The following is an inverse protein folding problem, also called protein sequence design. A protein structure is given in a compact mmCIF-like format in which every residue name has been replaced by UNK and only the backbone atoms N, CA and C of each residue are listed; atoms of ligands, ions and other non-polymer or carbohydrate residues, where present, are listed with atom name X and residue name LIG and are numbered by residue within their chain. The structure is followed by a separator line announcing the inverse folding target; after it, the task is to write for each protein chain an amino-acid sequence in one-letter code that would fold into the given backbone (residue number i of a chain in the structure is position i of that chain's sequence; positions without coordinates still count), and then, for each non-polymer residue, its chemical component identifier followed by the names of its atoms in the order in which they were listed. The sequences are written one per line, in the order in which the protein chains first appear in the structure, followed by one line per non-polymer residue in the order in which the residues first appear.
data_IF_424978964975
#
_entry.id   IF_424978964975
#
_cell.length_a   1.000
_cell.length_b   1.000
_cell.length_c   1.000
_cell.angle_alpha   90.00
_cell.angle_beta   90.00
_cell.angle_gamma   90.00
#
_symmetry.space_group_name_H-M   'P 1'
#
loop_
_entity.id
_entity.type
_entity.pdbx_description
1 polymer ?
#
# COMPACT_ATOMS: atom_id res chain seq x y z
N UNK A 1 28.81 5.37 -11.99
CA UNK A 1 27.92 5.53 -10.14
C UNK A 1 26.97 6.72 -10.09
N UNK A 2 25.69 5.62 -10.91
CA UNK A 2 24.59 6.68 -10.51
C UNK A 2 24.06 7.22 -9.08
N UNK A 3 24.24 8.81 -9.09
CA UNK A 3 23.89 9.48 -8.22
C UNK A 3 22.94 9.17 -7.71
N UNK A 4 22.53 9.16 -5.97
CA UNK A 4 21.52 9.15 -5.25
C UNK A 4 20.65 10.16 -5.38
N UNK A 5 19.41 9.28 -5.92
CA UNK A 5 18.51 10.81 -5.66
C UNK A 5 18.41 11.90 -4.35
N UNK A 6 18.07 13.00 -4.66
CA UNK A 6 18.19 14.12 -3.56
C UNK A 6 17.57 13.40 -2.63
N UNK A 7 18.13 13.90 -1.26
CA UNK A 7 17.22 13.45 -0.07
C UNK A 7 17.31 12.23 0.27
N UNK A 8 17.45 11.19 -0.60
CA UNK A 8 17.51 9.83 0.26
C UNK A 8 19.30 9.27 0.67
N UNK A 9 19.21 8.50 1.51
CA UNK A 9 20.54 7.53 2.23
C UNK A 9 20.63 6.26 2.05
N UNK A 10 21.70 5.69 2.01
CA UNK A 10 21.73 3.80 1.73
C UNK A 10 22.09 3.65 3.23
N UNK A 11 21.46 2.45 4.02
CA UNK A 11 21.35 1.89 5.38
C UNK A 11 21.99 0.67 5.13
N UNK A 12 22.86 0.41 5.53
CA UNK A 12 22.79 -1.20 5.58
C UNK A 12 22.67 -1.92 7.05
N UNK A 13 21.89 -3.00 6.79
CA UNK A 13 21.81 -3.68 7.88
C UNK A 13 21.65 -5.21 8.01
N UNK A 14 21.55 -5.96 8.57
CA UNK A 14 21.99 -7.38 8.95
C UNK A 14 21.17 -8.42 7.63
N UNK A 15 19.83 -7.52 7.50
CA UNK A 15 18.86 -8.00 6.67
C UNK A 15 19.27 -7.50 4.81
N UNK A 16 20.60 -6.49 4.51
CA UNK A 16 20.87 -6.28 3.37
C UNK A 16 20.67 -4.87 3.38
N UNK A 17 20.66 -4.48 1.64
CA UNK A 17 21.09 -2.86 2.15
C UNK A 17 20.06 -2.19 1.43
N UNK A 18 19.51 -1.22 2.16
CA UNK A 18 17.98 -0.28 1.94
C UNK A 18 18.45 1.13 1.89
N UNK A 19 17.53 1.45 0.76
CA UNK A 19 17.49 3.08 0.24
C UNK A 19 15.96 3.73 1.05
N UNK A 20 17.10 4.54 1.85
CA UNK A 20 15.54 5.42 2.90
C UNK A 20 15.75 6.43 2.98
N UNK A 21 14.69 7.27 2.91
CA UNK A 21 14.79 9.37 2.84
C UNK A 21 15.95 9.22 4.46
N UNK A 22 16.31 10.46 3.73
CA UNK A 22 17.37 10.98 4.91
C UNK A 22 16.45 11.61 6.07
N UNK A 23 15.24 12.13 5.82
CA UNK A 23 14.40 12.90 6.71
C UNK A 23 13.01 12.33 6.28
N UNK A 24 12.96 11.70 8.25
CA UNK A 24 11.55 11.39 8.03
C UNK A 24 10.05 11.67 7.63
N UNK A 25 10.22 12.62 7.17
CA UNK A 25 9.22 13.73 6.77
C UNK A 25 8.87 13.59 4.97
N UNK A 26 9.86 12.47 4.70
CA UNK A 26 9.61 12.37 3.68
C UNK A 26 9.07 10.65 3.18
N UNK A 27 8.90 9.98 4.02
CA UNK A 27 9.14 8.42 4.06
C UNK A 27 7.93 8.46 3.55
N UNK A 28 7.59 7.70 2.33
CA UNK A 28 6.29 6.92 2.18
C UNK A 28 5.06 6.30 3.10
N UNK A 29 4.33 6.85 3.07
CA UNK A 29 3.27 5.82 4.11
C UNK A 29 2.58 4.22 3.89
N UNK A 30 3.38 3.91 2.35
CA UNK A 30 3.14 2.37 2.37
C UNK A 30 4.37 1.69 2.67
N UNK A 31 5.23 2.40 3.53
CA UNK A 31 6.72 2.52 3.54
C UNK A 31 6.19 1.10 5.43
N UNK A 32 7.28 0.37 5.48
CA UNK A 32 7.37 -0.24 6.45
C UNK A 32 8.90 -0.48 7.50
N UNK A 33 8.58 -0.70 8.48
CA UNK A 33 10.14 -1.64 9.34
C UNK A 33 10.49 -2.58 9.03
N UNK A 34 11.92 -2.60 9.28
CA UNK A 34 12.17 -4.25 9.45
C UNK A 34 11.88 -4.78 11.01
N UNK A 35 11.37 -6.23 10.74
CA UNK A 35 11.27 -6.71 11.70
C UNK A 35 12.80 -7.10 12.38
N UNK A 36 12.58 -7.08 13.61
CA UNK A 36 13.55 -7.91 14.64
C UNK A 36 13.76 -9.09 14.32
N UNK A 37 14.86 -9.26 14.06
CA UNK A 37 15.05 -11.02 14.27
C UNK A 37 15.15 -11.11 15.48
N UNK A 38 14.49 -13.16 15.03
CA UNK A 38 14.54 -13.95 16.37
C UNK A 38 15.89 -14.08 16.93
N UNK A 39 16.40 -14.10 17.92
CA UNK A 39 17.69 -14.46 18.22
C UNK A 39 18.14 -15.88 18.10
N UNK A 40 19.30 -15.97 17.29
CA UNK A 40 19.60 -17.27 17.26
C UNK A 40 19.65 -18.41 18.19
N UNK A 41 19.90 -18.06 19.20
CA UNK A 41 19.64 -18.57 21.20
C UNK A 41 18.39 -18.81 21.00
N UNK A 42 17.66 -18.72 20.47
CA UNK A 42 15.56 -18.62 20.58
C UNK A 42 15.20 -19.62 19.59
N UNK A 43 16.34 -19.73 18.33
CA UNK A 43 15.60 -20.55 17.43
C UNK A 43 16.27 -21.85 17.61
N UNK A 44 16.10 -22.89 18.27
CA UNK A 44 16.81 -24.06 18.03
C UNK A 44 16.10 -25.50 16.84
N UNK A 45 15.20 -24.71 16.30
CA UNK A 45 14.26 -25.30 15.15
C UNK A 45 13.84 -24.66 14.60
N UNK A 46 13.22 -24.84 13.22
CA UNK A 46 12.61 -24.10 12.44
C UNK A 46 11.49 -24.14 12.79
N UNK A 47 10.82 -22.57 12.23
CA UNK A 47 10.06 -21.92 12.81
C UNK A 47 8.53 -22.16 11.71
N UNK A 48 8.95 -22.97 10.86
CA UNK A 48 8.01 -23.87 10.19
C UNK A 48 7.48 -25.26 10.16
N UNK A 49 8.98 -26.02 9.55
CA UNK A 49 8.86 -27.43 9.82
C UNK A 49 9.55 -28.08 10.94
N UNK A 50 9.69 -27.66 12.62
CA UNK A 50 10.43 -27.84 13.37
C UNK A 50 11.45 -28.83 12.81
N UNK A 51 12.38 -28.57 11.88
CA UNK A 51 13.79 -29.70 12.07
C UNK A 51 14.44 -29.09 12.54
N UNK A 52 15.25 -29.92 13.33
CA UNK A 52 16.54 -29.09 14.36
C UNK A 52 17.12 -28.58 13.22
N UNK A 53 18.18 -27.37 13.93
CA UNK A 53 19.58 -26.94 13.63
C UNK A 53 20.39 -27.36 14.05
N UNK A 54 21.58 -27.72 13.48
CA UNK A 54 22.65 -28.55 13.48
C UNK A 54 23.79 -27.54 12.80
N UNK A 55 25.21 -28.36 12.51
CA UNK A 55 25.92 -28.34 11.42
C UNK A 55 25.85 -28.19 10.30
N UNK A 56 24.96 -29.18 9.73
CA UNK A 56 24.33 -29.02 8.82
C UNK A 56 23.25 -28.44 7.89
N UNK A 57 22.34 -27.91 8.83
CA UNK A 57 21.09 -27.59 8.78
C UNK A 57 21.26 -25.98 9.24
N UNK A 58 21.74 -24.91 8.63
CA UNK A 58 21.69 -23.44 9.47
C UNK A 58 20.65 -22.69 9.34
N UNK A 59 20.56 -21.55 10.15
CA UNK A 59 19.56 -20.99 10.25
C UNK A 59 19.69 -19.78 9.10
N UNK A 60 18.27 -19.51 8.67
CA UNK A 60 18.20 -18.50 8.28
C UNK A 60 16.88 -17.74 8.30
N UNK A 61 17.33 -16.12 8.33
CA UNK A 61 16.08 -15.39 8.60
C UNK A 61 15.25 -15.09 7.63
N UNK A 62 13.69 -14.83 7.65
CA UNK A 62 13.21 -13.91 6.62
C UNK A 62 12.92 -12.65 6.51
N UNK A 63 13.45 -11.47 5.40
CA UNK A 63 13.77 -10.51 5.82
C UNK A 63 12.49 -9.43 5.96
N UNK A 64 11.25 -10.29 5.85
CA UNK A 64 10.11 -9.62 5.71
C UNK A 64 9.37 -9.77 7.28
N UNK A 65 9.84 -10.94 8.23
CA UNK A 65 8.96 -11.53 9.60
C UNK A 65 9.75 -11.20 10.42
N UNK A 66 11.39 -11.86 10.36
CA UNK A 66 12.39 -12.00 11.78
C UNK A 66 12.17 -13.33 11.97
N UNK A 67 11.40 -14.07 11.32
CA UNK A 67 11.24 -15.74 12.08
C UNK A 67 12.61 -16.36 11.23
N UNK A 68 12.69 -17.46 12.24
CA UNK A 68 14.08 -18.22 11.80
C UNK A 68 13.55 -19.51 11.11
N UNK A 69 14.07 -20.44 9.98
CA UNK A 69 14.03 -21.36 9.00
C UNK A 69 15.09 -21.87 8.59
N UNK A 70 14.72 -22.88 8.23
CA UNK A 70 15.95 -23.79 7.20
C UNK A 70 15.74 -23.57 5.98
N UNK A 71 17.18 -24.18 5.21
CA UNK A 71 17.03 -23.28 3.59
C UNK A 71 15.83 -23.70 2.89
N UNK A 72 15.37 -24.99 2.81
CA UNK A 72 14.50 -25.08 2.80
C UNK A 72 13.02 -24.55 2.76
N UNK A 73 12.40 -24.03 3.33
CA UNK A 73 11.37 -23.13 4.23
C UNK A 73 11.72 -21.37 4.10
N UNK A 74 12.97 -21.28 3.44
CA UNK A 74 13.34 -20.13 3.08
C UNK A 74 14.13 -19.78 1.83
N UNK A 75 14.04 -19.76 0.80
CA UNK A 75 15.22 -20.30 0.03
C UNK A 75 14.41 -19.35 -0.92
N UNK A 76 13.58 -18.50 -1.10
CA UNK A 76 13.16 -17.96 -2.12
C UNK A 76 13.76 -16.13 -1.47
N UNK A 77 14.20 -15.57 -2.54
CA UNK A 77 14.56 -14.19 -2.78
C UNK A 77 13.58 -13.28 -3.55
N UNK A 78 13.20 -11.91 -3.17
CA UNK A 78 11.69 -11.61 -3.49
C UNK A 78 12.13 -10.01 -3.21
N UNK A 79 11.81 -9.32 -4.00
CA UNK A 79 11.68 -7.94 -3.97
C UNK A 79 10.79 -7.19 -2.79
N UNK A 80 10.96 -6.29 -1.78
CA UNK A 80 10.55 -6.24 -0.55
C UNK A 80 10.80 -4.18 -0.62
N UNK A 81 9.82 -3.68 -1.62
CA UNK A 81 9.97 -2.21 -1.97
C UNK A 81 9.41 -1.67 -0.51
N UNK A 82 8.45 -2.41 0.06
CA UNK A 82 7.94 -1.43 1.52
C UNK A 82 9.18 -1.27 2.44
N UNK A 83 9.94 -1.80 2.72
CA UNK A 83 10.95 -2.13 3.44
C UNK A 83 11.96 -1.78 3.20
N UNK A 84 12.07 -0.72 2.24
CA UNK A 84 13.33 -0.07 1.27
C UNK A 84 14.39 -0.65 0.57
N UNK A 85 14.34 -2.09 0.62
CA UNK A 85 15.29 -2.99 0.14
C UNK A 85 15.82 -2.31 -1.33
N UNK A 86 17.22 -2.35 -1.53
CA UNK A 86 17.14 -2.11 -2.93
C UNK A 86 17.46 -3.68 -3.72
N UNK A 87 17.71 -4.73 -2.89
CA UNK A 87 17.85 -5.90 -3.81
C UNK A 87 17.04 -6.70 -3.73
N UNK A 88 16.61 -7.64 -4.23
CA UNK A 88 15.46 -9.10 -3.67
C UNK A 88 16.45 -9.94 -2.11
N UNK A 89 15.51 -9.93 -1.43
CA UNK A 89 16.12 -10.47 0.16
C UNK A 89 15.24 -11.76 -0.01
N UNK A 90 16.03 -12.78 0.73
CA UNK A 90 15.61 -14.41 1.20
C UNK A 90 14.19 -13.79 2.13
N UNK A 91 13.42 -14.75 1.50
CA UNK A 91 11.94 -14.83 2.60
C UNK A 91 11.02 -16.16 2.84
N UNK A 92 11.01 -16.58 3.96
CA UNK A 92 10.10 -17.42 3.68
C UNK A 92 8.90 -17.37 2.95
N UNK A 93 8.50 -18.89 2.73
CA UNK A 93 7.03 -19.18 2.09
C UNK A 93 6.08 -18.14 2.06
N UNK A 94 5.41 -17.99 2.57
CA UNK A 94 4.45 -17.21 3.15
C UNK A 94 4.37 -16.07 3.01
N UNK A 95 5.83 -15.40 3.45
CA UNK A 95 6.51 -14.09 3.16
C UNK A 95 6.40 -13.29 2.20
N UNK A 96 6.58 -14.03 1.05
CA UNK A 96 7.58 -14.38 -0.55
C UNK A 96 6.24 -14.40 -1.43
N UNK A 97 4.65 -14.92 -1.12
CA UNK A 97 4.00 -14.71 -1.54
C UNK A 97 3.14 -13.52 -1.17
N UNK A 98 3.29 -13.01 -0.12
CA UNK A 98 2.76 -11.60 0.32
C UNK A 98 3.57 -10.87 -0.42
N UNK A 99 5.14 -10.33 -0.42
CA UNK A 99 5.67 -9.78 -1.29
C UNK A 99 5.70 -9.69 -2.51
N UNK A 100 5.43 -10.66 -2.77
CA UNK A 100 5.09 -10.67 -4.49
C UNK A 100 3.62 -9.74 -4.84
N UNK A 101 2.43 -9.85 -4.16
CA UNK A 101 1.48 -9.59 -4.49
C UNK A 101 1.31 -7.77 -4.21
N UNK A 102 2.47 -7.50 -3.53
CA UNK A 102 2.60 -6.03 -2.96
C UNK A 102 3.81 -5.25 -3.79
N UNK A 103 4.66 -6.16 -4.94
CA UNK A 103 5.18 -5.65 -5.83
C UNK A 103 4.47 -5.57 -7.23
N UNK A 104 3.73 -6.27 -7.23
CA UNK A 104 2.63 -5.81 -8.42
C UNK A 104 1.95 -4.29 -8.05
N UNK A 105 1.68 -4.39 -6.52
CA UNK A 105 1.12 -2.96 -6.91
C UNK A 105 2.35 -1.33 -6.79
N UNK A 106 3.18 -1.74 -6.60
CA UNK A 106 4.45 -0.85 -7.10
C UNK A 106 4.58 -0.81 -8.54
N UNK A 107 4.80 -1.97 -8.88
CA UNK A 107 5.28 -2.56 -10.67
C UNK A 107 4.18 -1.24 -11.49
N UNK A 108 3.08 -1.68 -11.04
CA UNK A 108 1.76 -1.61 -12.43
C UNK A 108 0.78 -0.33 -11.18
N UNK A 109 0.15 -0.78 -10.17
CA UNK A 109 -0.87 0.69 -9.17
C UNK A 109 -0.96 1.48 -9.37
N UNK A 110 0.79 1.78 -8.38
CA UNK A 110 1.50 2.83 -8.32
C UNK A 110 1.70 3.86 -9.35
N UNK A 111 1.84 3.45 -10.21
CA UNK A 111 1.98 4.08 -11.51
C UNK A 111 0.59 5.03 -12.49
N UNK A 112 -0.82 3.97 -11.78
CA UNK A 112 -1.97 4.66 -12.32
C UNK A 112 -2.16 5.58 -11.40
N UNK A 113 -1.78 5.31 -10.35
CA UNK A 113 -2.39 6.21 -8.95
C UNK A 113 -1.58 8.04 -9.36
N UNK A 114 -0.42 7.76 -9.21
CA UNK A 114 0.60 9.03 -9.88
C UNK A 114 0.39 9.99 -11.12
N UNK A 115 0.22 9.11 -12.17
CA UNK A 115 -0.59 9.53 -13.24
C UNK A 115 -1.39 9.79 -13.24
N UNK A 116 -2.73 9.72 -12.43
CA UNK A 116 -3.89 10.74 -12.09
C UNK A 116 -5.24 9.88 -13.00
N UNK A 117 -6.52 10.39 -12.51
CA UNK A 117 -7.63 10.09 -13.17
C UNK A 117 -8.42 11.25 -12.83
N UNK A 118 -9.57 11.74 -14.18
CA UNK A 118 -10.35 12.25 -14.27
C UNK A 118 -11.53 12.30 -13.23
N UNK A 119 -11.68 13.18 -12.52
CA UNK A 119 -13.12 12.76 -11.66
C UNK A 119 -14.39 14.09 -10.86
N UNK A 120 -15.29 13.63 -11.03
CA UNK A 120 -16.35 14.98 -10.51
C UNK A 120 -15.95 14.34 -9.00
N UNK A 121 -16.26 15.47 -8.44
CA UNK A 121 -15.73 16.04 -7.43
C UNK A 121 -16.24 16.88 -6.52
N UNK A 122 -16.82 16.32 -5.21
CA UNK A 122 -17.60 17.32 -3.68
C UNK A 122 -17.18 16.97 -2.58
N UNK A 123 -16.70 17.92 -1.93
CA UNK A 123 -15.99 17.91 -1.00
C UNK A 123 -16.45 18.43 0.03
N UNK A 124 -17.02 18.09 1.18
CA UNK A 124 -17.24 18.17 2.33
C UNK A 124 -19.19 18.08 2.16
N UNK A 125 -20.15 19.42 2.50
CA UNK A 125 -21.16 19.41 2.06
C UNK A 125 -21.42 21.02 0.92
N UNK A 126 -20.80 20.63 0.29
CA UNK A 126 -20.49 21.71 -0.73
C UNK A 126 -21.43 20.96 -1.96
N UNK A 127 -22.97 21.69 -2.60
CA UNK A 127 -23.63 21.29 -3.34
C UNK A 127 -23.06 21.42 -4.51
N UNK A 128 -21.80 22.14 -4.63
CA UNK A 128 -21.24 22.34 -5.87
C UNK A 128 -20.01 21.44 -6.14
N UNK A 129 -20.42 20.50 -7.20
CA UNK A 129 -19.13 19.20 -7.90
C UNK A 129 -18.15 19.98 -8.52
N UNK A 130 -17.17 19.72 -8.80
CA UNK A 130 -16.20 20.07 -9.53
C UNK A 130 -15.67 19.15 -10.41
N UNK A 131 -15.15 19.08 -11.77
CA UNK A 131 -14.73 18.52 -12.51
C UNK A 131 -12.49 18.44 -12.03
N UNK A 132 -11.93 17.36 -11.40
CA UNK A 132 -10.76 17.45 -10.55
C UNK A 132 -9.86 16.77 -11.12
N UNK A 133 -8.56 16.52 -11.87
CA UNK A 133 -7.63 15.45 -11.62
C UNK A 133 -7.12 15.42 -10.36
N UNK A 134 -7.06 13.57 -10.14
CA UNK A 134 -6.72 13.29 -8.86
C UNK A 134 -5.68 12.30 -8.73
N UNK A 135 -4.38 12.55 -7.85
CA UNK A 135 -3.59 11.84 -8.56
C UNK A 135 -2.85 11.87 -7.20
N UNK A 136 -1.96 10.83 -6.97
CA UNK A 136 -0.99 10.87 -5.92
C UNK A 136 0.34 11.59 -6.16
N UNK A 137 1.16 12.13 -5.37
CA UNK A 137 2.29 12.64 -4.86
C UNK A 137 3.53 12.14 -5.15
N UNK A 138 4.28 12.34 -5.92
CA UNK A 138 5.95 11.18 -6.59
C UNK A 138 6.14 10.83 -4.52
N UNK A 139 6.01 11.38 -3.51
CA UNK A 139 6.20 10.35 -2.45
C UNK A 139 5.27 9.85 -1.62
N UNK A 140 3.85 9.89 -2.20
CA UNK A 140 2.59 9.09 -2.34
C UNK A 140 2.63 10.10 -0.77
N UNK A 141 2.80 11.02 -0.20
CA UNK A 141 2.30 11.42 1.29
C UNK A 141 0.83 12.04 0.63
N UNK A 142 0.87 12.74 -0.76
CA UNK A 142 -0.69 13.14 -0.47
C UNK A 142 -1.41 13.13 -1.84
N UNK A 143 -2.69 13.14 -1.86
CA UNK A 143 -3.77 13.08 -2.78
C UNK A 143 -3.91 14.54 -3.13
N UNK A 144 -3.71 14.81 -4.17
CA UNK A 144 -4.02 15.99 -4.79
C UNK A 144 -5.15 16.01 -6.14
N UNK A 145 -6.09 16.87 -5.39
CA UNK A 145 -6.77 17.59 -6.16
C UNK A 145 -7.27 18.53 -7.03
N UNK A 146 -6.90 18.68 -8.31
CA UNK A 146 -6.35 19.52 -9.35
C UNK A 146 -7.73 20.21 -10.28
N UNK A 147 -8.24 21.60 -10.13
CA UNK A 147 -9.76 21.75 -10.80
C UNK A 147 -8.94 23.44 -11.19
N UNK A 148 -10.24 23.98 -10.91
CA UNK A 148 -10.39 25.60 -10.68
C UNK A 148 -9.66 25.72 -9.09
N UNK A 149 -10.21 24.72 -8.53
CA UNK A 149 -9.66 24.61 -6.83
C UNK A 149 -8.45 23.82 -6.75
N UNK A 150 -7.48 24.07 -6.18
CA UNK A 150 -6.39 23.01 -5.56
C UNK A 150 -6.80 22.39 -4.36
N UNK A 151 -6.87 21.00 -3.94
CA UNK A 151 -6.93 20.59 -2.64
C UNK A 151 -5.70 19.49 -2.49
N UNK A 152 -5.59 19.57 -1.30
CA UNK A 152 -4.43 18.09 -1.04
C UNK A 152 -5.32 17.74 0.66
N UNK A 153 -4.97 16.39 0.27
CA UNK A 153 -5.29 15.47 1.14
C UNK A 153 -4.42 14.60 1.60
N UNK A 154 -4.08 14.84 3.12
CA UNK A 154 -2.35 13.78 3.52
C UNK A 154 -2.92 12.55 3.35
N UNK A 155 -2.30 11.44 3.53
CA UNK A 155 -3.29 9.81 3.35
C UNK A 155 -2.66 9.35 4.36
N UNK A 156 -1.89 10.46 5.48
CA UNK A 156 -1.84 9.57 6.98
C UNK A 156 -3.30 10.08 7.77
N UNK A 157 -3.66 11.33 7.18
CA UNK A 157 -5.00 11.64 7.75
C UNK A 157 -6.42 10.82 7.51
N UNK A 158 -6.55 9.90 6.23
CA UNK A 158 -7.85 9.01 5.95
C UNK A 158 -7.81 8.33 6.91
N UNK A 159 -9.34 8.18 7.54
CA UNK A 159 -9.83 7.55 8.44
C UNK A 159 -10.53 6.26 7.94
N UNK A 160 -11.03 6.92 6.97
CA UNK A 160 -11.69 5.94 5.58
C UNK A 160 -11.98 5.55 4.21
N UNK A 161 -12.21 4.62 3.68
CA UNK A 161 -12.21 4.60 2.27
C UNK A 161 -13.03 3.69 1.74
N UNK A 162 -14.16 3.86 0.73
CA UNK A 162 -14.90 3.08 0.27
C UNK A 162 -14.97 3.35 -0.98
N UNK A 163 -14.64 2.34 -2.02
CA UNK A 163 -14.78 2.40 -3.45
C UNK A 163 -16.88 2.03 -4.27
N UNK A 164 -17.16 2.79 -4.81
CA UNK A 164 -19.03 2.60 -5.17
C UNK A 164 -18.80 2.07 -6.40
N UNK A 165 -19.46 1.03 -7.04
CA UNK A 165 -19.87 0.11 -7.85
C UNK A 165 -21.04 0.53 -8.97
N UNK A 166 -21.59 0.17 -9.61
CA UNK A 166 -22.80 1.07 -11.01
C UNK A 166 -23.52 -0.73 -10.74
N UNK A 167 -24.66 -0.66 -10.33
CA UNK A 167 -25.62 -1.54 -9.99
C UNK A 167 -25.87 -1.80 -8.36
N UNK A 168 -25.87 -0.98 -7.60
CA UNK A 168 -25.90 -1.45 -5.91
C UNK A 168 -26.89 -0.25 -5.92
N UNK A 169 -28.59 -1.56 -5.42
CA UNK A 169 -29.70 -0.38 -4.86
C UNK A 169 -29.41 -0.02 -3.84
N UNK A 170 -29.63 0.69 -3.08
CA UNK A 170 -29.64 1.93 -2.00
C UNK A 170 -29.97 0.98 -0.60
N UNK A 171 -30.10 -0.34 -0.57
CA UNK A 171 -31.02 -0.73 0.46
C UNK A 171 -30.06 -2.19 0.81
N UNK A 172 -28.94 -2.45 0.29
CA UNK A 172 -28.64 -3.63 0.95
C UNK A 172 -26.51 -3.07 0.76
N UNK A 173 -26.56 -3.02 1.97
CA UNK A 173 -24.72 -2.82 2.52
C UNK A 173 -24.42 -4.16 2.20
N UNK A 174 -23.57 -3.89 1.11
CA UNK A 174 -22.45 -4.40 0.79
C UNK A 174 -21.27 -3.30 1.05
N UNK A 175 -21.07 -2.90 2.47
CA UNK A 175 -20.25 -2.31 3.46
C UNK A 175 -18.91 -3.56 2.37
N UNK A 176 -18.13 -2.70 1.66
CA UNK A 176 -16.82 -3.12 1.31
C UNK A 176 -15.78 -2.53 2.42
N UNK A 177 -16.13 -3.27 3.65
CA UNK A 177 -15.21 -2.68 4.68
C UNK A 177 -14.18 -3.48 4.70
N UNK A 178 -12.83 -3.05 5.02
CA UNK A 178 -11.32 -3.98 5.15
C UNK A 178 -11.70 -5.55 5.18
N UNK A 179 -12.45 -5.68 5.55
CA UNK A 179 -12.76 -7.24 6.40
C UNK A 179 -13.90 -8.15 4.64
N UNK A 180 -14.49 -7.44 3.55
CA UNK A 180 -14.79 -8.18 2.16
C UNK A 180 -13.70 -8.42 1.33
N UNK A 181 -12.89 -7.94 1.63
CA UNK A 181 -11.48 -7.89 0.81
C UNK A 181 -10.30 -9.43 0.53
N UNK A 182 -11.34 -10.40 2.06
CA UNK A 182 -10.63 -11.67 1.93
C UNK A 182 -11.14 -12.70 0.68
N UNK A 183 -12.30 -11.94 0.24
CA UNK A 183 -13.18 -12.89 -0.88
C UNK A 183 -13.62 -11.82 -1.99
N UNK A 184 -13.46 -10.44 -2.01
CA UNK A 184 -13.93 -9.68 -3.60
C UNK A 184 -12.94 -9.70 -4.52
N UNK A 185 -12.82 -10.73 -5.15
CA UNK A 185 -12.07 -10.29 -6.29
C UNK A 185 -12.59 -8.90 -6.99
N UNK A 186 -12.07 -7.80 -6.93
CA UNK A 186 -12.44 -7.08 -8.30
C UNK A 186 -11.25 -7.42 -9.10
N UNK A 187 -11.92 -8.14 -9.86
CA UNK A 187 -10.82 -8.87 -10.90
C UNK A 187 -11.25 -7.87 -12.32
N UNK A 188 -9.70 -8.09 -13.08
CA UNK A 188 -10.04 -7.34 -14.29
C UNK A 188 -11.36 -8.08 -15.19
N UNK A 189 -11.58 -9.30 -14.84
CA UNK A 189 -13.21 -9.88 -15.64
C UNK A 189 -14.16 -10.21 -14.57
N UNK A 190 -14.26 -8.80 -13.31
CA UNK A 190 -15.37 -9.12 -13.04
C UNK A 190 -16.73 -8.33 -12.93
N UNK A 191 -18.02 -8.27 -13.16
CA UNK A 191 -18.88 -7.35 -13.51
C UNK A 191 -19.54 -6.48 -12.96
N UNK A 192 -18.37 -6.16 -12.36
CA UNK A 192 -19.02 -4.63 -11.12
C UNK A 192 -17.60 -3.43 -11.88
N UNK A 193 -18.26 -2.68 -12.23
CA UNK A 193 -17.23 -1.12 -12.58
C UNK A 193 -17.23 -0.72 -11.12
N UNK A 194 -16.06 -0.26 -10.83
CA UNK A 194 -15.63 1.39 -10.09
C UNK A 194 -16.52 2.36 -10.33
N UNK A 195 -17.62 2.83 -9.93
CA UNK A 195 -18.29 4.04 -10.24
C UNK A 195 -17.63 5.26 -9.24
N UNK A 196 -16.88 5.12 -8.17
CA UNK A 196 -16.80 6.40 -7.45
C UNK A 196 -16.19 5.77 -6.25
N UNK A 197 -15.67 6.77 -5.13
CA UNK A 197 -15.17 6.94 -4.08
C UNK A 197 -15.77 7.53 -3.43
N UNK A 198 -15.84 7.05 -2.19
CA UNK A 198 -16.25 8.25 -0.78
C UNK A 198 -14.79 7.62 0.11
N UNK A 199 -14.37 8.98 0.84
CA UNK A 199 -13.19 9.56 1.34
C UNK A 199 -13.75 10.81 2.91
N UNK A 200 -13.28 9.53 3.94
CA UNK A 200 -13.39 10.03 5.41
C UNK A 200 -11.94 10.94 5.61
N UNK A 201 -11.42 12.01 6.09
CA UNK A 201 -10.29 12.70 6.54
C UNK A 201 -10.55 13.53 7.58
N UNK A 202 -9.46 14.13 8.45
CA UNK A 202 -8.95 14.78 9.00
C UNK A 202 -8.37 16.21 8.85
N UNK A 203 -9.03 17.05 7.91
CA UNK A 203 -8.44 18.22 7.85
C UNK A 203 -7.01 18.55 8.67
N UNK A 204 -6.03 19.62 8.32
CA UNK A 204 -5.49 19.94 9.12
C UNK A 204 -5.87 21.13 10.04
N UNK A 205 -5.98 21.61 10.90
CA UNK A 205 -6.36 22.47 12.21
C UNK A 205 -7.63 21.80 12.67
N UNK A 206 -8.58 21.25 12.06
CA UNK A 206 -10.16 20.94 12.16
C UNK A 206 -9.79 19.67 13.03
N UNK A 207 -10.79 19.45 13.88
CA UNK A 207 -11.10 17.40 14.84
C UNK A 207 -12.20 17.16 13.71
N UNK A 208 -13.05 17.71 13.04
CA UNK A 208 -14.17 17.08 12.34
C UNK A 208 -13.86 16.41 11.16
N UNK A 209 -14.13 15.35 11.01
CA UNK A 209 -14.03 14.37 9.93
C UNK A 209 -14.99 15.53 8.47
N UNK A 210 -14.23 15.51 7.47
CA UNK A 210 -14.74 15.95 6.41
C UNK A 210 -14.60 14.87 5.00
N UNK A 211 -15.65 14.90 4.44
CA UNK A 211 -16.02 13.49 3.28
C UNK A 211 -15.60 14.33 2.00
N UNK A 212 -14.92 13.39 0.92
CA UNK A 212 -14.64 13.86 -0.03
C UNK A 212 -15.37 12.77 -1.27
N UNK A 213 -15.96 13.21 -1.91
CA UNK A 213 -17.32 12.36 -2.64
C UNK A 213 -16.30 12.38 -4.00
N UNK A 214 -15.83 11.07 -4.81
CA UNK A 214 -15.44 11.52 -6.63
C UNK A 214 -16.27 10.04 -7.27
N UNK A 215 -16.88 10.92 -8.42
CA UNK A 215 -17.68 9.92 -9.40
C UNK A 215 -16.09 9.43 -10.61
N UNK A 216 -16.82 8.71 -11.21
CA UNK A 216 -16.25 8.72 -12.58
C UNK A 216 -16.81 9.42 -13.75
N UNK A 217 -15.90 10.70 -14.07
CA UNK A 217 -16.10 11.54 -14.98
C UNK A 217 -16.11 10.50 -16.49
N UNK A 218 -16.07 11.49 -17.41
CA UNK A 218 -16.58 10.94 -19.27
C UNK A 218 -15.23 9.60 -19.32
N UNK A 219 -13.82 9.35 -18.88
CA UNK A 219 -13.21 8.49 -18.82
C UNK A 219 -13.59 7.36 -17.70
N UNK A 220 -14.59 6.97 -18.19
CA UNK A 220 -14.82 5.80 -17.40
C UNK A 220 -13.29 4.42 -17.29
N UNK A 221 -12.63 4.40 -18.09
CA UNK A 221 -11.96 3.31 -17.81
C UNK A 221 -10.67 3.67 -17.01
N UNK A 222 -9.47 4.51 -17.32
CA UNK A 222 -8.99 5.12 -17.08
C UNK A 222 -9.42 5.34 -14.94
N UNK A 223 -10.30 6.57 -14.63
CA UNK A 223 -11.26 6.41 -13.71
C UNK A 223 -11.05 4.78 -12.85
N UNK A 224 -11.99 4.46 -13.22
CA UNK A 224 -12.45 3.12 -12.79
C UNK A 224 -11.23 2.53 -12.37
N UNK A 225 -9.58 2.43 -13.16
CA UNK A 225 -8.50 1.31 -12.91
C UNK A 225 -7.93 2.40 -11.64
N UNK A 226 -8.27 3.64 -11.38
CA UNK A 226 -7.55 4.46 -10.65
C UNK A 226 -8.51 3.85 -9.51
N UNK A 227 -9.61 3.97 -9.38
CA UNK A 227 -10.08 3.75 -7.96
C UNK A 227 -9.89 2.33 -7.63
N UNK A 228 -10.11 1.14 -8.21
CA UNK A 228 -9.54 -0.08 -7.80
C UNK A 228 -7.85 0.26 -7.72
N UNK A 229 -6.66 1.07 -8.27
CA UNK A 229 -5.64 1.12 -7.28
C UNK A 229 -5.75 1.85 -6.29
N UNK A 230 -6.11 2.76 -6.04
CA UNK A 230 -6.65 3.78 -4.97
C UNK A 230 -7.03 2.43 -3.40
N UNK A 231 -8.15 1.54 -3.80
CA UNK A 231 -8.43 0.99 -2.99
C UNK A 231 -7.41 -0.37 -2.41
N UNK A 232 -6.61 -0.81 -3.21
CA UNK A 232 -5.53 -1.43 -3.27
C UNK A 232 -4.57 -0.70 -2.36
N UNK A 233 -4.46 0.50 -2.75
CA UNK A 233 -3.65 1.47 -1.54
C UNK A 233 -3.73 1.72 -0.13
N UNK A 234 -5.28 1.65 0.31
CA UNK A 234 -5.58 1.48 1.21
C UNK A 234 -5.78 0.55 2.09
N UNK A 235 -5.75 -0.61 1.66
CA UNK A 235 -4.70 -2.03 2.32
C UNK A 235 -3.82 -1.71 2.87
N UNK A 236 -2.79 -1.42 1.95
CA UNK A 236 -1.72 -1.28 2.11
C UNK A 236 -1.04 0.00 3.90
N UNK A 237 -1.89 0.96 3.14
CA UNK A 237 -1.96 2.10 4.42
C UNK A 237 -2.79 1.78 5.17
N UNK A 238 -3.25 1.00 5.82
CA UNK A 238 -3.93 0.38 6.97
C UNK A 238 -2.99 -0.95 7.51
N UNK A 239 -2.28 -1.40 6.83
CA UNK A 239 -1.42 -2.22 7.45
C UNK A 239 0.13 -1.89 7.90
N UNK A 240 0.05 -0.29 7.61
CA UNK A 240 1.20 0.02 7.72
C UNK A 240 0.79 1.13 8.67
N UNK A 241 -0.12 1.36 9.47
CA UNK A 241 -0.51 1.90 10.50
C UNK A 241 -0.50 1.01 12.02
N UNK A 242 -1.10 -0.16 11.44
CA UNK A 242 -0.94 -1.32 12.45
C UNK A 242 0.59 -1.77 13.21
N UNK A 243 1.51 -1.56 12.54
CA UNK A 243 2.73 -1.67 12.68
C UNK A 243 3.50 -1.37 13.66
#
# INVERSE_FOLDING_TARGET
MSALPDGKKLVRSPSGLRMVPENGAFNSPFSLDEPQWVPDKECPRCMQCDTKFDFITRKHHCRRCGRCFCDKCCSQKVALPRMCFVDPVRQCAECSLISQKEVEFYDKQLKVLTAGGTFMVKVGSSEKSETMVCRLSNNHRYLFLDGDSHFEVELSRISSMQVLTEGSTPGEKDICSYTSLLDSQISEGGSLRASGMVLQYKPPGSQNLQELHMDTADDKRVASAWLVAMHKAAKLLYESRDQ
#
